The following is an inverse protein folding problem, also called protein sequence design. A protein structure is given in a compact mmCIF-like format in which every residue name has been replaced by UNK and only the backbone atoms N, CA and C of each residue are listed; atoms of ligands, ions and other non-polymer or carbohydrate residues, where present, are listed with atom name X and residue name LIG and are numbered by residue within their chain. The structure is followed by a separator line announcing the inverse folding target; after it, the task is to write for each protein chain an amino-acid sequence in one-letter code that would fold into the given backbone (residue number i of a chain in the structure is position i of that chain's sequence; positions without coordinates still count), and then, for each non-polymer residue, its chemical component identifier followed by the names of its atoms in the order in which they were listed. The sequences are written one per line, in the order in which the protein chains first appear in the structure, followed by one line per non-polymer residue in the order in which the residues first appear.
data_IF_209037123660
#
_entry.id   IF_209037123660
#
_cell.length_a   1.000
_cell.length_b   1.000
_cell.length_c   1.000
_cell.angle_alpha   90.00
_cell.angle_beta   90.00
_cell.angle_gamma   90.00
#
_symmetry.space_group_name_H-M   'P 1'
#
loop_
_entity.id
_entity.type
_entity.pdbx_description
1 polymer ?
#
# COMPACT_ATOMS: atom_id res chain seq x y z
N UNK A 1 10.20 9.20 11.79
CA UNK A 1 9.32 8.12 10.95
C UNK A 1 8.79 8.74 9.53
N UNK A 2 9.51 9.66 8.62
CA UNK A 2 8.73 10.13 7.56
C UNK A 2 7.65 9.62 6.86
N UNK A 3 6.41 9.33 7.10
CA UNK A 3 5.35 9.05 6.85
C UNK A 3 5.24 9.03 5.34
N UNK A 4 5.86 8.47 4.37
CA UNK A 4 5.68 8.93 2.66
C UNK A 4 4.44 9.12 2.27
N UNK A 5 3.78 10.02 1.09
CA UNK A 5 2.47 10.04 0.80
C UNK A 5 2.96 9.62 -0.42
N UNK A 6 1.90 8.80 -0.88
CA UNK A 6 1.90 8.80 -2.21
C UNK A 6 0.15 9.03 -2.98
N UNK A 7 0.25 9.21 -3.81
CA UNK A 7 -1.19 9.95 -4.72
C UNK A 7 -1.68 8.62 -5.38
N UNK A 8 -2.85 8.28 -5.09
CA UNK A 8 -3.22 7.68 -5.94
C UNK A 8 -4.21 8.30 -7.27
N UNK A 9 -3.41 8.03 -8.65
CA UNK A 9 -4.58 8.64 -10.07
C UNK A 9 -4.60 7.21 -10.66
N UNK A 10 -3.88 6.15 -10.84
CA UNK A 10 -4.20 5.49 -11.66
C UNK A 10 -4.28 3.74 -10.71
N UNK A 11 -4.46 2.73 -11.41
CA UNK A 11 -4.14 1.74 -11.45
C UNK A 11 -2.31 0.88 -11.08
N UNK A 12 -1.46 1.68 -11.23
CA UNK A 12 -0.27 1.54 -10.98
C UNK A 12 0.37 1.88 -9.68
N UNK A 13 -0.47 2.92 -9.46
CA UNK A 13 -0.34 3.31 -7.87
C UNK A 13 -0.91 2.26 -6.71
N UNK A 14 -1.64 1.40 -7.15
CA UNK A 14 -1.87 0.27 -6.37
C UNK A 14 -0.66 -0.87 -6.43
N UNK A 15 0.26 -1.08 -7.22
CA UNK A 15 1.07 -1.83 -7.33
C UNK A 15 2.22 -0.69 -6.02
N UNK A 16 2.73 0.45 -6.84
CA UNK A 16 3.92 1.73 -5.89
C UNK A 16 3.12 1.51 -4.24
N UNK A 17 2.22 1.10 -3.78
CA UNK A 17 1.40 1.24 -2.39
C UNK A 17 1.66 -0.47 -2.08
N UNK A 18 1.46 -1.26 -3.04
CA UNK A 18 1.52 -2.33 -2.33
C UNK A 18 3.51 -3.10 -1.96
N UNK A 19 4.27 -2.40 -2.77
CA UNK A 19 5.79 -2.19 -2.82
C UNK A 19 6.10 -1.65 -1.37
N UNK A 20 5.69 -0.52 -1.28
CA UNK A 20 6.04 0.62 -0.50
C UNK A 20 5.09 -0.06 1.02
N UNK A 21 4.29 -0.54 1.16
CA UNK A 21 3.47 -0.91 2.27
C UNK A 21 4.18 -2.28 2.96
N UNK A 22 4.41 -3.05 1.85
CA UNK A 22 5.69 -4.38 1.92
C UNK A 22 6.48 -3.99 2.69
N UNK A 23 7.44 -3.14 1.62
CA UNK A 23 8.58 -2.49 2.44
C UNK A 23 9.03 -2.29 3.92
N UNK A 24 8.11 -1.15 3.91
CA UNK A 24 7.55 -0.86 5.29
C UNK A 24 7.20 -2.17 6.45
N UNK A 25 6.80 -2.80 5.96
CA UNK A 25 6.04 -3.57 7.18
C UNK A 25 7.47 -4.69 7.49
N UNK A 26 8.25 -5.02 6.27
CA UNK A 26 10.16 -5.76 6.99
C UNK A 26 10.79 -4.94 7.25
N UNK A 27 10.65 -3.08 7.55
CA UNK A 27 11.67 -2.68 7.92
C UNK A 27 11.31 -2.44 9.81
N UNK A 28 10.08 -2.41 9.27
CA UNK A 28 9.44 -2.70 10.89
C UNK A 28 9.37 -3.95 11.74
N UNK A 29 10.34 -4.81 10.95
CA UNK A 29 10.53 -6.15 11.54
C UNK A 29 9.10 -7.22 11.46
N UNK A 30 8.44 -6.86 11.18
CA UNK A 30 7.09 -7.62 11.00
C UNK A 30 7.27 -9.18 10.12
N UNK A 31 6.79 -9.65 10.32
CA UNK A 31 7.05 -11.17 9.69
C UNK A 31 6.67 -11.13 7.74
N UNK A 32 7.32 -11.70 6.97
CA UNK A 32 6.82 -11.63 6.24
C UNK A 32 5.24 -12.21 5.62
N UNK A 33 4.78 -13.33 5.85
CA UNK A 33 3.45 -13.22 5.61
C UNK A 33 2.71 -12.11 5.99
N UNK A 34 2.75 -11.50 7.73
CA UNK A 34 2.29 -10.17 7.69
C UNK A 34 2.37 -8.95 6.92
N UNK A 35 3.82 -8.88 6.57
CA UNK A 35 3.85 -7.54 5.74
C UNK A 35 3.27 -8.06 4.32
N UNK A 36 3.01 -9.06 3.59
CA UNK A 36 2.15 -9.35 2.78
C UNK A 36 0.60 -8.99 2.72
N UNK A 37 0.09 -9.56 4.14
CA UNK A 37 -1.31 -9.63 4.30
C UNK A 37 -1.40 -7.68 4.71
N UNK A 38 -0.63 -6.98 5.25
CA UNK A 38 -1.16 -5.76 5.34
C UNK A 38 -0.71 -4.78 4.06
N UNK A 39 -0.02 -5.16 3.26
CA UNK A 39 0.39 -4.82 2.05
C UNK A 39 -0.72 -4.93 0.61
N UNK A 40 -1.27 -6.43 1.33
CA UNK A 40 -3.40 -6.71 0.12
C UNK A 40 -3.97 -5.80 0.55
N UNK A 41 -3.87 -5.42 2.25
CA UNK A 41 -5.32 -4.86 2.56
C UNK A 41 -5.17 -2.96 2.11
N UNK A 42 -3.92 -2.69 2.01
CA UNK A 42 -3.17 -1.26 1.87
C UNK A 42 -3.52 -1.65 -0.35
N UNK A 43 -3.29 -2.35 -1.25
CA UNK A 43 -3.93 -2.91 -2.09
C UNK A 43 -5.55 -2.65 -2.17
N UNK A 44 -6.02 -3.17 -1.85
CA UNK A 44 -7.41 -2.71 -1.53
C UNK A 44 -8.06 -1.80 -1.84
N UNK A 45 -7.50 -1.03 -0.12
CA UNK A 45 -7.75 0.11 0.00
C UNK A 45 -7.76 1.87 -1.35
N UNK A 46 -6.55 0.87 -2.05
CA UNK A 46 -5.84 2.14 -3.03
C UNK A 46 -7.20 1.55 -3.89
N UNK A 47 -7.55 0.73 -4.10
CA UNK A 47 -8.80 0.25 -5.13
C UNK A 47 -9.97 1.05 -5.04
N UNK A 48 -9.70 1.01 -3.93
CA UNK A 48 -11.28 1.43 -3.01
C UNK A 48 -11.19 3.21 -3.65
N UNK A 49 -10.22 3.43 -3.22
CA UNK A 49 -9.87 5.34 -3.41
C UNK A 49 -10.39 5.49 -4.97
N UNK A 50 -9.69 4.82 -5.62
CA UNK A 50 -9.86 5.27 -7.46
C UNK A 50 -11.20 4.92 -8.02
N UNK A 51 -12.08 3.87 -7.00
CA UNK A 51 -13.03 3.46 -8.30
C UNK A 51 -13.95 4.08 -7.21
N UNK A 52 -14.30 4.91 -6.01
CA UNK A 52 -14.99 5.17 -5.92
C UNK A 52 -14.97 6.30 -4.78
N UNK A 53 -13.56 7.13 -4.62
CA UNK A 53 -13.54 8.36 -4.00
C UNK A 53 -12.71 9.25 -5.15
N UNK A 54 -12.54 8.65 -6.48
CA UNK A 54 -12.13 9.68 -7.61
C UNK A 54 -10.48 10.08 -7.80
N UNK A 55 -10.01 8.97 -6.93
CA UNK A 55 -8.31 9.07 -7.29
C UNK A 55 -8.09 10.02 -6.07
#
# INVERSE_FOLDING_TARGET
MNIGQIQVKSERDIVTVRQAVKGLGASMGFEFLDSVRIATAASELTRNVLEHAGG
#
